data_IF_240232373040
#
_entry.id   IF_240232373040
#
_cell.length_a   1.000
_cell.length_b   1.000
_cell.length_c   1.000
_cell.angle_alpha   90.00
_cell.angle_beta   90.00
_cell.angle_gamma   90.00
#
_symmetry.space_group_name_H-M   'P 1'
#
loop_
_entity.id
_entity.type
_entity.pdbx_description
1 polymer ?
#
# COMPACT_ATOMS: atom_id res chain seq x y z
N UNK A 1 -7.05 31.05 -8.48
CA UNK A 1 -6.15 31.05 -9.86
C UNK A 1 -5.58 32.44 -9.90
N UNK A 2 -6.31 33.61 -9.34
CA UNK A 2 -6.32 34.88 -9.86
C UNK A 2 -5.23 35.21 -8.79
N UNK A 3 -5.13 34.95 -7.43
CA UNK A 3 -4.23 35.43 -6.32
C UNK A 3 -2.94 35.37 -7.45
N UNK A 4 -2.24 34.01 -7.74
CA UNK A 4 -1.13 33.49 -8.02
C UNK A 4 -0.94 34.34 -8.83
N UNK A 5 -1.29 34.63 -10.04
CA UNK A 5 -0.98 35.36 -11.40
C UNK A 5 -0.96 37.12 -11.06
N UNK A 6 -1.98 37.67 -9.84
CA UNK A 6 -2.00 38.80 -9.32
C UNK A 6 -0.34 39.08 -9.16
N UNK A 7 -0.49 38.35 -8.18
CA UNK A 7 0.85 38.62 -7.18
C UNK A 7 2.44 38.19 -7.15
N UNK A 8 2.32 37.77 -9.03
CA UNK A 8 3.81 36.87 -9.90
C UNK A 8 3.92 36.11 -8.97
N UNK A 9 3.29 35.64 -8.77
CA UNK A 9 3.98 34.13 -8.21
C UNK A 9 4.38 32.78 -9.22
N UNK A 10 3.31 32.70 -9.66
CA UNK A 10 3.35 31.56 -11.40
C UNK A 10 3.13 32.66 -12.32
N UNK A 11 3.65 32.47 -13.24
CA UNK A 11 3.40 32.73 -15.07
C UNK A 11 2.82 31.67 -15.81
N UNK A 12 2.08 31.80 -16.75
CA UNK A 12 1.19 30.61 -17.27
C UNK A 12 1.69 29.22 -18.13
N UNK A 13 3.34 29.83 -18.25
CA UNK A 13 3.86 28.82 -18.95
C UNK A 13 4.57 27.86 -17.79
N UNK A 14 4.84 28.42 -16.42
CA UNK A 14 5.14 27.50 -15.01
C UNK A 14 4.03 26.64 -14.98
N UNK A 15 2.59 27.35 -14.61
CA UNK A 15 1.57 26.40 -14.20
C UNK A 15 1.19 25.02 -15.60
N UNK A 16 1.24 25.52 -16.95
CA UNK A 16 1.16 24.82 -18.14
C UNK A 16 1.90 23.47 -18.04
N UNK A 17 3.66 24.04 -17.21
CA UNK A 17 4.73 22.49 -17.46
C UNK A 17 4.66 22.06 -15.96
N UNK A 18 3.91 22.47 -14.64
CA UNK A 18 3.30 21.93 -13.68
C UNK A 18 2.40 20.66 -13.88
N UNK A 19 1.40 21.27 -14.69
CA UNK A 19 0.27 20.40 -14.93
C UNK A 19 1.11 19.18 -15.94
N UNK A 20 1.65 19.60 -16.96
CA UNK A 20 2.53 18.48 -17.84
C UNK A 20 3.06 17.51 -16.90
N UNK A 21 3.88 17.65 -16.06
CA UNK A 21 4.78 17.10 -15.28
C UNK A 21 3.47 16.05 -13.99
N UNK A 22 2.33 16.36 -14.01
CA UNK A 22 1.68 15.89 -12.93
C UNK A 22 0.91 14.77 -13.77
N UNK A 23 0.41 15.01 -14.81
CA UNK A 23 -0.41 14.68 -16.07
C UNK A 23 1.29 12.97 -16.36
N UNK A 24 2.19 12.91 -16.82
CA UNK A 24 3.18 12.62 -16.69
C UNK A 24 3.38 11.41 -15.91
N UNK A 25 2.98 11.90 -14.65
CA UNK A 25 3.50 11.68 -13.25
C UNK A 25 2.76 10.16 -12.87
N UNK A 26 1.19 10.70 -13.23
CA UNK A 26 -0.09 10.16 -12.70
C UNK A 26 -0.55 9.04 -13.76
N UNK A 27 0.37 9.43 -15.34
CA UNK A 27 0.32 8.25 -16.25
C UNK A 27 1.16 7.16 -15.83
N UNK A 28 2.11 7.28 -15.41
CA UNK A 28 3.58 6.46 -14.79
C UNK A 28 2.60 5.38 -13.70
N UNK A 29 2.52 6.18 -12.88
CA UNK A 29 2.20 5.71 -11.89
C UNK A 29 0.99 4.66 -11.98
N UNK A 30 0.05 4.88 -12.74
CA UNK A 30 -0.82 4.23 -13.47
C UNK A 30 -0.22 2.86 -14.04
N UNK A 31 0.43 3.66 -15.36
CA UNK A 31 0.96 2.19 -15.85
C UNK A 31 1.49 0.85 -14.63
N UNK A 32 2.74 1.34 -13.98
CA UNK A 32 3.27 0.78 -12.37
C UNK A 32 2.41 0.00 -11.78
N UNK A 33 1.40 0.56 -11.59
CA UNK A 33 -0.14 -0.08 -10.91
C UNK A 33 -0.83 -1.34 -11.88
N UNK A 34 -0.46 -0.78 -13.30
CA UNK A 34 -0.93 -2.05 -13.90
C UNK A 34 -0.40 -3.11 -14.09
N UNK A 35 0.93 -3.18 -14.69
CA UNK A 35 1.90 -3.66 -14.27
C UNK A 35 2.35 -4.31 -13.33
N UNK A 36 2.11 -4.22 -12.14
CA UNK A 36 2.27 -4.55 -10.68
C UNK A 36 1.48 -6.23 -10.80
N UNK A 37 1.98 -7.51 -10.24
CA UNK A 37 2.12 -8.57 -10.39
C UNK A 37 0.95 -8.78 -9.33
N UNK A 38 -0.04 -9.39 -9.21
CA UNK A 38 -1.38 -9.62 -8.25
C UNK A 38 -0.58 -10.73 -7.40
N UNK A 39 -1.03 -10.25 -5.94
CA UNK A 39 -0.54 -10.80 -4.56
C UNK A 39 -0.49 -12.16 -4.91
N UNK A 40 0.54 -12.91 -4.28
CA UNK A 40 0.28 -14.72 -3.98
C UNK A 40 -1.14 -14.83 -3.08
N UNK A 41 -1.94 -15.70 -3.41
CA UNK A 41 -2.87 -16.17 -2.36
C UNK A 41 -2.40 -16.73 -1.11
N UNK A 42 -1.48 -16.61 -0.92
CA UNK A 42 -0.69 -16.99 0.48
C UNK A 42 -1.05 -15.36 1.12
N UNK A 43 -0.70 -14.61 0.49
CA UNK A 43 0.13 -12.89 0.68
C UNK A 43 -1.28 -12.75 1.56
N UNK A 44 -2.54 -12.89 1.70
CA UNK A 44 -4.17 -12.89 1.92
C UNK A 44 -4.26 -12.93 3.54
N UNK A 45 -2.73 -13.66 3.85
CA UNK A 45 -3.17 -14.06 5.34
C UNK A 45 -2.34 -13.36 6.03
N UNK A 46 -1.31 -12.73 5.24
CA UNK A 46 -0.25 -12.04 5.87
C UNK A 46 -0.56 -10.62 6.25
N UNK A 47 -0.01 -10.05 7.70
CA UNK A 47 -0.29 -9.44 8.48
C UNK A 47 -2.14 -9.13 9.08
N UNK A 48 -2.22 -10.56 8.98
CA UNK A 48 -3.80 -10.78 9.71
C UNK A 48 -3.41 -10.67 11.65
N UNK A 49 -2.63 -11.74 11.78
CA UNK A 49 -2.05 -11.43 13.06
C UNK A 49 -0.60 -10.64 13.37
N UNK A 50 -0.20 -10.06 14.59
CA UNK A 50 0.63 -9.14 14.97
C UNK A 50 2.16 -10.26 15.35
N UNK A 51 1.68 -11.69 15.94
CA UNK A 51 2.12 -12.37 15.62
C UNK A 51 1.88 -13.85 15.29
N UNK A 52 2.45 -14.72 14.23
CA UNK A 52 1.59 -15.91 13.17
C UNK A 52 1.94 -16.76 14.15
N UNK A 53 2.84 -17.33 15.54
CA UNK A 53 2.67 -18.26 16.60
C UNK A 53 1.41 -18.33 16.70
N UNK A 54 0.45 -17.78 17.49
CA UNK A 54 -1.03 -17.71 17.96
C UNK A 54 -2.15 -18.17 16.89
N UNK A 55 -1.67 -18.70 15.81
CA UNK A 55 -2.80 -18.53 15.40
C UNK A 55 -2.39 -19.70 13.89
N UNK A 56 -3.26 -20.69 13.92
CA UNK A 56 -3.60 -22.27 13.14
C UNK A 56 -4.29 -22.98 13.26
N UNK A 57 -4.76 -23.53 12.01
CA UNK A 57 -5.91 -24.48 12.08
C UNK A 57 -4.97 -26.09 12.35
N UNK A 58 -5.74 -26.24 13.53
CA UNK A 58 -4.67 -28.06 14.09
C UNK A 58 -5.00 -28.83 13.14
N UNK A 59 -3.90 -29.90 12.98
CA UNK A 59 -4.31 -30.90 12.39
C UNK A 59 -5.72 -31.96 12.70
N UNK A 60 -6.27 -31.21 13.60
CA UNK A 60 -7.96 -31.81 13.43
C UNK A 60 -8.69 -30.62 12.98
N UNK A 61 -8.54 -29.62 12.45
CA UNK A 61 -9.65 -29.20 11.82
C UNK A 61 -9.86 -27.55 12.82
N UNK A 62 -10.06 -27.88 14.34
CA UNK A 62 -9.93 -26.98 14.75
C UNK A 62 -9.23 -25.40 15.18
N UNK A 63 -9.66 -24.84 15.14
CA UNK A 63 -8.92 -22.96 15.25
C UNK A 63 -7.92 -23.05 16.88
N UNK A 64 -6.55 -22.80 16.76
CA UNK A 64 -6.06 -22.36 17.70
C UNK A 64 -6.04 -20.96 17.82
N UNK A 65 -6.69 -20.48 18.74
CA UNK A 65 -6.52 -19.31 19.42
C UNK A 65 -5.73 -19.75 20.97
N UNK A 66 -4.63 -19.83 21.34
CA UNK A 66 -3.96 -19.47 22.52
C UNK A 66 -3.37 -18.42 22.47
N UNK A 67 -3.57 -17.84 24.06
CA UNK A 67 -3.33 -16.42 24.31
C UNK A 67 -2.36 -15.86 23.93
N UNK A 68 -1.91 -14.76 23.64
CA UNK A 68 -0.76 -14.25 22.87
C UNK A 68 0.16 -13.77 24.17
N UNK A 69 0.19 -14.10 24.96
CA UNK A 69 1.07 -14.26 25.92
C UNK A 69 2.06 -15.16 25.95
N UNK A 70 1.53 -16.42 25.17
CA UNK A 70 2.63 -17.56 25.67
C UNK A 70 2.93 -17.82 23.85
N UNK A 71 4.06 -17.16 24.00
CA UNK A 71 4.52 -17.59 22.07
C UNK A 71 5.02 -18.95 22.59
N UNK A 72 4.58 -19.39 21.28
CA UNK A 72 5.15 -21.28 21.40
C UNK A 72 6.76 -20.75 20.37
N UNK A 73 7.49 -20.82 20.94
CA UNK A 73 9.18 -21.49 20.47
C UNK A 73 8.64 -22.76 20.47
N UNK A 74 8.68 -23.20 19.28
CA UNK A 74 9.49 -24.72 19.01
C UNK A 74 10.16 -24.97 17.46
N UNK A 75 10.98 -25.59 17.63
CA UNK A 75 12.59 -25.59 16.90
C UNK A 75 12.18 -26.06 15.25
#
# INVERSE_FOLDING_TARGET
MTYMFENKLVNESELKAIDKKIDELVERAVEFADESPVPNRIQLRENVFVDPKGFGIGPNGSYRCEDPTQGTTQV
#
